data_IF_450424251057
#
_entry.id   IF_450424251057
#
_cell.length_a   1.000
_cell.length_b   1.000
_cell.length_c   1.000
_cell.angle_alpha   90.00
_cell.angle_beta   90.00
_cell.angle_gamma   90.00
#
_symmetry.space_group_name_H-M   'P 1'
#
loop_
_entity.id
_entity.type
_entity.pdbx_description
1 polymer ?
#
# COMPACT_ATOMS: atom_id res chain seq x y z
N UNK A 1 9.25 7.85 -6.57
CA UNK A 1 9.46 8.15 -5.81
C UNK A 1 9.40 9.77 -5.24
N UNK A 2 9.86 10.54 -6.27
CA UNK A 2 10.82 11.80 -5.89
C UNK A 2 10.14 13.01 -6.76
N UNK A 3 8.93 12.86 -7.38
CA UNK A 3 8.21 13.65 -7.30
C UNK A 3 6.95 13.95 -6.21
N UNK A 4 7.36 12.79 -5.02
CA UNK A 4 6.22 12.48 -4.15
C UNK A 4 6.90 13.35 -2.71
N UNK A 5 8.33 12.96 -2.74
CA UNK A 5 9.36 13.47 -2.20
C UNK A 5 9.96 15.33 -2.01
N UNK A 6 9.85 15.57 -3.13
CA UNK A 6 10.01 16.40 -3.69
C UNK A 6 9.12 17.51 -4.55
N UNK A 7 7.64 17.87 -4.49
CA UNK A 7 6.54 18.10 -5.58
C UNK A 7 6.83 18.92 -6.49
N UNK A 8 7.72 20.30 -6.01
CA UNK A 8 7.01 21.55 -6.44
C UNK A 8 9.07 21.75 -7.27
N UNK A 9 9.24 22.43 -8.45
CA UNK A 9 7.89 22.16 -9.34
C UNK A 9 7.50 20.67 -10.14
N UNK A 10 6.57 20.68 -10.24
CA UNK A 10 6.10 19.40 -11.05
C UNK A 10 6.55 19.51 -12.43
N UNK A 11 7.30 17.96 -12.82
CA UNK A 11 7.67 17.59 -14.38
C UNK A 11 6.79 18.09 -15.39
N UNK A 12 6.63 18.53 -16.22
CA UNK A 12 6.23 18.97 -17.36
C UNK A 12 5.72 17.89 -18.41
N UNK A 13 6.98 16.64 -18.47
CA UNK A 13 6.89 15.62 -19.49
C UNK A 13 7.62 13.97 -18.72
N UNK A 14 7.37 13.23 -19.75
CA UNK A 14 8.27 12.36 -19.42
C UNK A 14 9.70 12.17 -19.54
N UNK A 15 10.24 12.66 -20.24
CA UNK A 15 11.39 12.88 -20.60
C UNK A 15 12.39 13.91 -19.05
N UNK A 16 11.57 14.98 -18.81
CA UNK A 16 11.61 15.60 -17.66
C UNK A 16 11.76 14.80 -16.41
N UNK A 17 11.05 13.79 -16.20
CA UNK A 17 10.59 12.80 -15.16
C UNK A 17 11.77 11.74 -14.74
N UNK A 18 12.17 11.30 -15.97
CA UNK A 18 13.33 10.53 -16.22
C UNK A 18 14.86 11.33 -15.57
N UNK A 19 14.94 12.39 -16.03
CA UNK A 19 16.25 13.14 -16.14
C UNK A 19 16.20 14.03 -14.99
N UNK A 20 15.02 13.98 -14.37
CA UNK A 20 15.11 14.58 -13.18
C UNK A 20 16.27 14.67 -12.00
N UNK A 21 16.63 15.69 -11.62
CA UNK A 21 17.53 16.05 -10.84
C UNK A 21 17.23 15.32 -9.49
N UNK A 22 16.03 15.56 -8.90
CA UNK A 22 15.67 15.04 -7.59
C UNK A 22 15.94 13.85 -7.43
N UNK A 23 15.77 13.09 -8.42
CA UNK A 23 16.31 11.53 -8.40
C UNK A 23 17.44 11.21 -7.77
N UNK A 24 18.52 12.31 -8.28
CA UNK A 24 19.77 11.82 -7.57
C UNK A 24 20.09 12.63 -6.37
N UNK A 25 18.70 13.40 -6.02
CA UNK A 25 18.86 14.11 -4.53
C UNK A 25 18.09 12.85 -3.25
N UNK A 26 16.90 12.22 -3.97
CA UNK A 26 16.17 11.19 -3.12
C UNK A 26 17.66 9.36 -2.74
N UNK A 27 18.34 9.26 -4.39
CA UNK A 27 19.24 8.58 -4.40
C UNK A 27 19.80 8.78 -3.00
N UNK A 28 20.78 9.91 -3.01
CA UNK A 28 21.73 10.31 -2.23
C UNK A 28 21.25 9.84 -0.40
N UNK A 29 19.90 10.71 -0.13
CA UNK A 29 19.22 9.87 1.08
C UNK A 29 19.35 8.80 0.63
N UNK A 30 18.89 7.59 0.05
CA UNK A 30 19.08 6.71 0.61
C UNK A 30 20.39 5.76 0.36
N UNK A 31 21.40 6.35 -0.31
CA UNK A 31 22.89 6.15 0.19
C UNK A 31 22.96 6.55 1.56
N UNK A 32 22.51 7.81 1.82
CA UNK A 32 23.22 8.08 3.21
C UNK A 32 22.37 6.90 4.38
N UNK A 33 21.06 6.65 4.44
CA UNK A 33 20.44 5.86 5.15
C UNK A 33 21.12 4.07 5.01
N UNK A 34 21.43 3.94 3.83
CA UNK A 34 22.12 2.28 3.93
C UNK A 34 23.88 2.68 4.81
N UNK A 35 24.46 3.60 4.46
CA UNK A 35 25.53 4.07 5.13
C UNK A 35 25.43 3.80 6.60
N UNK A 36 24.42 4.35 7.33
CA UNK A 36 24.13 4.26 8.43
C UNK A 36 23.46 2.98 9.14
N UNK A 37 22.67 2.63 8.22
CA UNK A 37 22.07 1.34 8.74
C UNK A 37 22.20 0.84 7.82
N UNK A 38 23.35 -0.36 7.70
CA UNK A 38 23.85 -1.83 6.41
C UNK A 38 22.73 -2.46 6.44
N UNK A 39 22.49 -3.14 4.74
CA UNK A 39 21.75 -3.86 4.70
C UNK A 39 19.99 -3.25 4.87
N UNK A 40 19.93 -2.06 5.59
CA UNK A 40 17.90 -1.79 5.35
C UNK A 40 17.42 -2.14 4.26
N UNK A 41 17.72 -1.46 3.34
CA UNK A 41 17.26 -1.45 1.67
C UNK A 41 17.02 -2.48 1.44
N UNK A 42 17.92 -3.13 1.23
CA UNK A 42 18.16 -5.03 1.38
C UNK A 42 16.86 -5.51 1.86
N UNK A 43 16.94 -5.35 3.62
CA UNK A 43 16.15 -6.18 4.55
C UNK A 43 14.40 -5.88 3.53
N UNK A 44 13.96 -4.31 3.96
CA UNK A 44 13.05 -3.65 3.67
C UNK A 44 12.64 -3.82 2.47
N UNK A 45 13.52 -4.42 1.35
CA UNK A 45 13.13 -4.62 -0.06
C UNK A 45 12.62 -5.71 -0.46
N UNK A 46 13.01 -6.90 0.36
CA UNK A 46 12.27 -8.26 0.17
C UNK A 46 11.19 -8.15 0.68
N UNK A 47 10.35 -6.36 1.02
CA UNK A 47 8.96 -6.71 1.50
C UNK A 47 7.85 -5.26 0.63
N UNK A 48 8.81 -4.08 0.56
CA UNK A 48 8.46 -3.31 0.06
C UNK A 48 9.41 -2.54 -0.44
N UNK A 49 9.74 -2.83 -1.69
CA UNK A 49 10.70 -2.07 -2.49
C UNK A 49 10.36 -0.97 -3.16
N UNK A 50 11.12 -0.07 -2.09
CA UNK A 50 11.58 1.94 -2.27
C UNK A 50 12.92 2.14 -3.28
N UNK A 51 12.28 2.82 -4.15
CA UNK A 51 13.56 3.25 -5.15
C UNK A 51 13.31 4.66 -5.51
N UNK A 52 14.20 5.29 -5.96
CA UNK A 52 14.11 6.82 -5.92
C UNK A 52 13.40 6.92 -7.43
N UNK A 53 13.33 5.94 -8.45
CA UNK A 53 12.67 5.60 -9.81
C UNK A 53 11.39 5.19 -10.12
N UNK A 54 11.24 4.27 -8.71
CA UNK A 54 9.82 3.25 -8.77
C UNK A 54 8.73 4.06 -8.48
N UNK A 55 7.37 3.02 -9.04
CA UNK A 55 6.13 3.89 -8.47
C UNK A 55 6.10 3.34 -7.15
N UNK A 56 5.74 4.18 -6.22
CA UNK A 56 5.55 4.51 -4.81
C UNK A 56 4.02 4.69 -4.44
N UNK A 57 3.82 4.16 -3.16
CA UNK A 57 2.50 4.54 -2.83
C UNK A 57 2.51 5.72 -2.28
N UNK A 58 1.22 6.33 -2.31
CA UNK A 58 0.29 7.68 -2.15
C UNK A 58 0.32 7.46 -1.00
N UNK A 59 0.59 6.42 -0.04
CA UNK A 59 0.89 7.17 1.52
C UNK A 59 1.77 8.17 1.59
N UNK A 60 2.99 8.37 0.73
CA UNK A 60 4.22 9.40 1.23
C UNK A 60 3.24 10.82 1.11
N UNK A 61 1.95 10.90 0.33
CA UNK A 61 1.49 12.47 0.06
C UNK A 61 0.48 12.36 1.33
N UNK A 62 -0.03 11.30 1.91
CA UNK A 62 -0.74 11.52 2.71
C UNK A 62 -0.05 11.61 4.54
N UNK A 63 1.24 11.19 3.95
CA UNK A 63 2.48 11.42 4.80
C UNK A 63 2.49 12.80 5.56
N UNK A 64 2.40 14.02 5.02
CA UNK A 64 2.24 15.46 4.81
C UNK A 64 1.29 15.66 5.65
N UNK A 65 0.07 14.69 5.43
CA UNK A 65 -1.24 15.29 6.44
C UNK A 65 -0.94 14.82 7.66
N UNK A 66 -0.13 14.06 8.68
CA UNK A 66 0.27 13.11 9.89
C UNK A 66 -0.48 12.25 9.82
N UNK A 67 -1.36 11.57 8.33
CA UNK A 67 -1.32 9.73 8.55
C UNK A 67 -0.73 9.00 8.60
N UNK A 68 -0.01 8.72 9.40
CA UNK A 68 1.36 7.88 9.37
C UNK A 68 1.19 6.68 10.03
N UNK A 69 0.59 5.98 8.79
CA UNK A 69 -0.11 4.45 9.37
C UNK A 69 1.62 3.52 10.11
N UNK A 70 2.69 4.06 9.25
CA UNK A 70 3.88 3.40 9.85
C UNK A 70 4.17 3.46 11.32
N UNK A 71 3.77 4.17 12.13
CA UNK A 71 4.14 5.07 13.06
C UNK A 71 3.40 5.04 14.38
N UNK A 72 1.97 4.01 13.59
CA UNK A 72 0.93 4.42 14.98
C UNK A 72 1.24 3.24 15.82
N UNK A 73 1.96 2.26 15.70
CA UNK A 73 2.06 0.65 16.32
C UNK A 73 2.81 1.50 18.04
N UNK A 74 3.68 2.54 17.63
CA UNK A 74 4.50 3.12 18.63
C UNK A 74 3.72 4.49 19.34
N UNK A 75 2.84 4.73 18.47
CA UNK A 75 2.24 6.10 19.07
C UNK A 75 1.46 5.97 20.11
N UNK A 76 1.21 6.68 21.13
CA UNK A 76 0.89 7.12 22.83
C UNK A 76 -0.70 6.78 21.71
N UNK A 77 -1.54 6.22 22.89
CA UNK A 77 -3.10 5.81 22.63
C UNK A 77 -3.80 7.10 21.84
N UNK A 78 -3.82 8.18 22.10
CA UNK A 78 -4.37 9.79 21.70
C UNK A 78 -4.37 9.96 20.12
N UNK A 79 -2.96 9.56 19.99
CA UNK A 79 -2.58 9.68 18.72
C UNK A 79 -3.35 8.15 17.70
N UNK A 80 -3.17 6.76 18.40
CA UNK A 80 -3.77 6.20 18.00
C UNK A 80 -5.53 6.25 17.63
N UNK A 81 -5.67 6.35 18.64
CA UNK A 81 -7.94 6.74 18.38
C UNK A 81 -7.73 7.51 17.67
N UNK A 82 -6.75 8.80 17.25
CA UNK A 82 -6.83 9.70 16.47
C UNK A 82 -7.16 9.32 14.89
N UNK A 83 -6.15 8.62 14.75
CA UNK A 83 -5.78 7.64 13.94
C UNK A 83 -7.05 6.62 13.31
N UNK A 84 -7.42 5.87 14.23
CA UNK A 84 -8.40 4.73 14.31
C UNK A 84 -9.70 5.26 13.58
N UNK A 85 -9.80 6.83 14.06
CA UNK A 85 -11.35 7.67 13.78
C UNK A 85 -11.01 7.55 12.31
N UNK A 86 -12.44 6.90 11.46
CA UNK A 86 -12.41 7.25 10.54
C UNK A 86 -13.32 8.16 10.01
N UNK A 87 -13.67 9.45 10.39
CA UNK A 87 -14.56 10.71 10.33
C UNK A 87 -13.72 11.86 10.14
N UNK A 88 -12.52 11.77 10.52
CA UNK A 88 -11.89 12.86 11.08
C UNK A 88 -10.55 12.81 10.37
N UNK A 89 -10.35 12.31 8.69
CA UNK A 89 -9.06 12.39 7.56
C UNK A 89 -9.92 13.27 6.09
N UNK A 90 -11.16 13.65 6.60
CA UNK A 90 -10.97 14.40 5.31
C UNK A 90 -10.08 15.61 4.73
N UNK A 91 -9.43 16.21 5.92
CA UNK A 91 -8.35 17.27 5.22
C UNK A 91 -7.03 16.41 4.93
N UNK A 92 -6.63 15.46 4.68
CA UNK A 92 -5.75 14.71 4.26
C UNK A 92 -6.67 14.57 3.11
N UNK A 93 -7.71 13.89 2.44
CA UNK A 93 -7.77 13.58 1.33
C UNK A 93 -8.01 15.39 0.67
N UNK A 94 -8.43 15.86 0.86
CA UNK A 94 -8.82 17.03 0.43
C UNK A 94 -7.19 17.51 0.33
N UNK A 95 -6.14 17.28 0.87
CA UNK A 95 -4.60 17.40 0.82
C UNK A 95 -4.36 16.67 -0.88
N UNK A 96 -4.43 15.71 -0.39
CA UNK A 96 -3.79 14.30 -1.37
C UNK A 96 -4.78 14.93 -2.72
N UNK A 97 -5.75 14.95 -2.65
CA UNK A 97 -6.65 15.55 -4.32
C UNK A 97 -5.80 16.71 -5.12
N UNK A 98 -5.47 18.07 -4.17
CA UNK A 98 -5.21 18.70 -4.19
C UNK A 98 -3.37 18.63 -4.65
N UNK A 99 -2.57 18.11 -4.01
CA UNK A 99 -1.94 17.31 -4.81
C UNK A 99 -1.65 16.76 -5.64
N UNK A 100 -2.20 15.88 -6.17
CA UNK A 100 -2.69 14.97 -8.01
C UNK A 100 -3.00 16.04 -9.21
N UNK A 101 -3.69 17.05 -8.01
CA UNK A 101 -4.32 18.53 -9.04
C UNK A 101 -3.37 19.02 -9.90
N UNK A 102 -2.23 19.51 -8.66
CA UNK A 102 -1.24 20.12 -8.94
C UNK A 102 -0.18 19.18 -10.05
N UNK A 103 0.18 18.02 -10.09
CA UNK A 103 0.56 17.01 -10.91
C UNK A 103 -0.09 16.97 -12.15
N UNK A 104 -0.78 16.86 -11.84
CA UNK A 104 -1.55 16.51 -13.16
C UNK A 104 -1.88 17.91 -14.10
N UNK A 105 -2.03 19.24 -13.01
CA UNK A 105 -1.61 20.25 -14.25
C UNK A 105 -0.62 20.28 -14.91
N UNK A 106 0.66 20.22 -14.54
CA UNK A 106 1.68 20.21 -15.01
C UNK A 106 1.90 19.01 -16.19
N UNK A 107 1.92 17.86 -15.34
CA UNK A 107 1.76 16.89 -16.80
C UNK A 107 0.40 15.52 -16.50
N UNK A 108 -0.29 15.70 -17.23
CA UNK A 108 -1.59 14.74 -17.09
C UNK A 108 -1.42 12.99 -17.29
N UNK A 109 -1.45 12.19 -16.99
CA UNK A 109 -1.56 11.01 -17.53
C UNK A 109 -2.22 10.77 -18.88
N UNK A 110 -2.14 10.22 -20.04
CA UNK A 110 -2.85 9.95 -21.21
C UNK A 110 -4.25 8.98 -20.54
N UNK A 111 -4.47 8.23 -20.07
CA UNK A 111 -5.36 7.29 -19.88
C UNK A 111 -5.86 7.84 -18.20
N UNK A 112 -5.46 7.37 -17.29
CA UNK A 112 -5.98 8.06 -15.50
C UNK A 112 -4.96 7.56 -14.58
N UNK A 113 -5.06 8.12 -13.29
CA UNK A 113 -4.05 7.87 -12.41
C UNK A 113 -4.23 6.51 -11.59
N UNK A 114 -3.21 6.12 -11.30
CA UNK A 114 -3.37 4.57 -10.99
C UNK A 114 -2.36 4.87 -9.31
N UNK A 115 -3.08 5.15 -8.40
CA UNK A 115 -2.87 4.99 -6.76
C UNK A 115 -2.81 4.00 -6.11
N UNK A 116 -1.88 3.71 -4.74
CA UNK A 116 -2.02 2.73 -4.02
C UNK A 116 -1.58 2.88 -2.77
N UNK A 117 -2.32 2.53 -1.74
CA UNK A 117 -1.61 2.97 -0.22
C UNK A 117 -2.91 1.89 0.45
N UNK A 118 -2.25 1.13 1.22
CA UNK A 118 -3.50 0.12 2.38
C UNK A 118 -4.49 1.26 3.30
N UNK A 119 -3.58 2.39 3.67
CA UNK A 119 -4.35 3.42 4.47
C UNK A 119 -5.76 3.51 4.06
N UNK A 120 -5.72 3.69 2.60
CA UNK A 120 -7.20 3.79 1.75
C UNK A 120 -8.33 2.82 2.48
N UNK A 121 -8.06 1.35 2.95
CA UNK A 121 -8.76 0.62 3.16
C UNK A 121 -9.38 1.22 4.96
N UNK A 122 -8.79 2.17 5.44
CA UNK A 122 -9.78 2.74 6.52
C UNK A 122 -9.95 3.51 6.32
N UNK A 123 -10.16 4.33 5.69
CA UNK A 123 -10.87 5.67 5.06
C UNK A 123 -11.53 5.88 3.80
N UNK A 124 -11.87 4.69 3.51
CA UNK A 124 -12.55 4.47 2.00
C UNK A 124 -13.56 5.44 2.02
N UNK A 125 -14.74 6.35 3.03
CA UNK A 125 -15.75 6.84 2.64
C UNK A 125 -15.04 8.57 2.44
N UNK A 126 -13.60 8.34 3.40
CA UNK A 126 -13.10 9.88 3.09
C UNK A 126 -12.73 10.08 1.66
N UNK A 127 -11.72 8.85 1.16
CA UNK A 127 -11.28 9.14 -0.42
C UNK A 127 -12.78 8.75 -1.11
N UNK A 128 -13.88 8.25 -1.33
CA UNK A 128 -14.74 8.82 -2.35
C UNK A 128 -15.16 10.26 -1.96
N UNK A 129 -15.77 10.83 -0.92
CA UNK A 129 -15.63 11.93 -1.13
C UNK A 129 -15.29 13.23 -1.89
N UNK A 130 -13.38 12.57 -1.82
CA UNK A 130 -12.80 13.45 -2.73
C UNK A 130 -12.58 12.94 -3.88
N UNK A 131 -13.01 11.94 -4.29
CA UNK A 131 -12.78 11.41 -5.75
C UNK A 131 -14.19 10.05 -6.20
N UNK A 132 -15.05 10.87 -6.03
CA UNK A 132 -16.51 10.54 -6.76
C UNK A 132 -16.67 9.25 -7.60
N UNK A 133 -15.57 9.65 -8.32
CA UNK A 133 -15.48 8.86 -10.08
C UNK A 133 -14.73 7.64 -9.95
N UNK A 134 -13.81 7.50 -8.48
CA UNK A 134 -12.98 6.66 -8.39
C UNK A 134 -13.32 4.97 -8.33
N UNK A 135 -12.29 4.22 -9.06
CA UNK A 135 -12.96 2.97 -9.33
C UNK A 135 -11.87 2.01 -8.68
N UNK A 136 -12.21 1.52 -7.99
CA UNK A 136 -11.98 0.89 -6.28
C UNK A 136 -11.48 -0.64 -6.62
N UNK A 137 -9.73 -1.06 -6.91
CA UNK A 137 -9.86 -2.17 -6.84
C UNK A 137 -9.02 -2.95 -5.08
N UNK A 138 -9.77 -4.10 -4.48
CA UNK A 138 -9.77 -4.62 -3.32
C UNK A 138 -8.90 -5.75 -3.41
N UNK A 139 -7.54 -5.67 -2.95
CA UNK A 139 -6.74 -7.26 -2.75
C UNK A 139 -7.28 -7.75 -1.42
N UNK A 140 -7.16 -8.84 -1.80
CA UNK A 140 -7.57 -9.94 -0.47
C UNK A 140 -6.47 -10.78 -0.72
N UNK A 141 -6.05 -11.69 0.72
CA UNK A 141 -5.36 -12.59 1.13
C UNK A 141 -4.96 -12.98 2.09
N UNK A 142 -4.92 -14.28 2.75
CA UNK A 142 -5.21 -15.46 3.75
C UNK A 142 -4.58 -14.46 4.95
N UNK A 143 -5.04 -14.17 5.71
CA UNK A 143 -4.58 -13.33 6.97
C UNK A 143 -3.89 -13.85 8.05
N UNK A 144 -3.72 -15.22 7.46
CA UNK A 144 -2.37 -16.09 8.13
C UNK A 144 -1.28 -16.07 7.50
N UNK A 145 -1.03 -15.40 6.66
CA UNK A 145 -0.10 -15.06 5.59
C UNK A 145 0.36 -13.51 5.64
N UNK A 146 -0.81 -12.76 5.60
CA UNK A 146 -0.65 -11.43 6.07
C UNK A 146 -0.51 -10.76 7.33
N UNK A 147 -0.78 -11.14 8.13
CA UNK A 147 -0.40 -10.37 9.91
C UNK A 147 0.73 -10.72 10.06
N UNK A 148 1.28 -11.78 9.85
CA UNK A 148 2.89 -11.89 10.22
C UNK A 148 4.08 -10.90 9.11
N UNK A 149 3.38 -11.08 7.80
CA UNK A 149 4.32 -10.42 6.92
C UNK A 149 4.22 -8.41 7.40
N UNK A 150 2.83 -8.27 7.79
CA UNK A 150 2.98 -6.93 7.98
C UNK A 150 3.22 -6.70 9.12
N UNK A 151 3.37 -7.16 10.07
CA UNK A 151 4.42 -7.18 11.32
C UNK A 151 5.99 -6.83 11.00
N UNK A 152 6.24 -7.68 10.41
CA UNK A 152 7.65 -7.90 10.42
C UNK A 152 7.96 -6.56 9.21
N UNK A 153 7.31 -6.15 8.50
CA UNK A 153 7.29 -5.41 7.62
C UNK A 153 7.53 -4.09 8.23
N UNK A 154 6.37 -3.25 9.62
CA UNK A 154 6.95 -2.18 10.19
C UNK A 154 7.52 -2.28 11.33
N UNK A 155 8.09 -3.49 11.73
CA UNK A 155 9.11 -3.98 12.62
C UNK A 155 10.15 -3.62 12.43
N UNK A 156 10.28 -3.66 10.39
CA UNK A 156 11.74 -3.33 9.60
C UNK A 156 12.08 -2.07 9.66
N UNK A 157 10.68 -1.13 9.24
CA UNK A 157 10.77 0.31 9.28
C UNK A 157 10.90 1.19 10.70
N UNK A 158 10.53 0.25 11.94
CA UNK A 158 10.78 1.24 13.48
C UNK A 158 11.66 1.01 13.73
N UNK A 159 12.08 -0.24 13.22
CA UNK A 159 13.77 -0.38 13.89
C UNK A 159 14.85 0.39 13.28
N UNK A 160 14.64 1.14 12.01
CA UNK A 160 15.56 2.34 11.46
C UNK A 160 15.43 3.70 12.57
N UNK A 161 13.89 3.93 12.43
CA UNK A 161 13.67 4.85 13.28
C UNK A 161 13.75 4.87 14.45
N UNK A 162 13.88 4.39 15.59
CA UNK A 162 14.07 3.76 16.87
C UNK A 162 14.83 2.85 17.45
N UNK A 163 15.51 2.83 18.26
CA UNK A 163 16.63 1.62 19.48
C UNK A 163 15.75 0.33 18.70
N UNK A 164 16.94 -0.48 18.04
CA UNK A 164 17.10 -1.68 17.91
C UNK A 164 16.12 -2.78 18.76
N UNK A 165 15.21 -3.68 18.60
CA UNK A 165 14.54 -4.57 19.76
C UNK A 165 13.41 -3.90 20.51
N UNK A 166 13.11 -2.70 20.79
CA UNK A 166 12.44 -1.98 21.60
C UNK A 166 11.10 -2.04 21.38
N UNK A 167 10.80 -2.86 20.00
CA UNK A 167 9.56 -3.04 20.31
C UNK A 167 8.88 -4.59 20.78
N UNK A 168 8.36 -4.72 21.83
CA UNK A 168 7.32 -5.51 22.30
C UNK A 168 6.20 -6.27 21.36
N UNK A 169 7.19 -7.57 20.72
CA UNK A 169 6.58 -7.99 19.92
C UNK A 169 5.19 -8.95 19.85
N UNK A 170 5.52 -8.95 20.99
CA UNK A 170 3.76 -9.90 21.40
C UNK A 170 2.56 -8.47 21.61
N UNK A 171 2.76 -7.57 22.25
CA UNK A 171 2.00 -6.18 22.17
C UNK A 171 1.68 -5.67 20.39
N UNK A 172 2.61 -5.98 19.91
CA UNK A 172 2.96 -5.58 18.58
C UNK A 172 2.24 -6.30 17.54
N UNK A 173 2.53 -7.58 17.53
CA UNK A 173 1.33 -8.26 16.91
C UNK A 173 -0.17 -8.48 17.57
N UNK A 174 -0.52 -8.06 18.69
CA UNK A 174 -2.11 -8.34 18.72
C UNK A 174 -2.41 -6.62 18.33
N UNK A 175 -1.51 -5.88 18.47
CA UNK A 175 -2.06 -4.22 17.74
C UNK A 175 -2.38 -4.69 16.29
N UNK A 176 -1.37 -5.22 15.53
CA UNK A 176 -1.11 -5.60 13.76
C UNK A 176 -2.67 -6.24 13.57
N UNK A 177 -2.59 -7.38 14.37
CA UNK A 177 -3.90 -7.66 14.31
C UNK A 177 -5.01 -7.02 14.34
N UNK A 178 -5.50 -6.44 15.59
CA UNK A 178 -6.31 -5.46 15.62
C UNK A 178 -6.90 -4.78 14.47
N UNK A 179 -5.70 -4.20 14.41
CA UNK A 179 -5.61 -3.10 12.95
C UNK A 179 -6.15 -4.14 11.82
N UNK A 180 -5.47 -5.09 11.38
CA UNK A 180 -6.09 -5.13 10.11
C UNK A 180 -7.43 -6.06 10.33
N UNK A 181 -7.94 -6.36 11.57
CA UNK A 181 -9.34 -6.97 11.64
C UNK A 181 -10.13 -5.57 11.01
N UNK A 182 -9.68 -4.50 12.50
CA UNK A 182 -10.52 -2.95 11.84
C UNK A 182 -10.51 -2.69 10.72
N UNK A 183 -9.63 -3.24 9.78
CA UNK A 183 -9.52 -2.74 8.06
C UNK A 183 -10.41 -3.60 7.13
N UNK A 184 -10.26 -4.74 7.35
CA UNK A 184 -11.13 -5.91 7.06
C UNK A 184 -12.74 -5.59 7.47
N UNK A 185 -12.86 -5.56 8.36
CA UNK A 185 -14.27 -4.75 8.67
C UNK A 185 -14.72 -3.40 8.41
N UNK A 186 -14.02 -2.62 7.84
CA UNK A 186 -14.71 -1.52 7.44
C UNK A 186 -14.86 -1.56 5.76
N UNK A 187 -13.89 -2.29 5.13
CA UNK A 187 -13.77 -2.83 3.90
C UNK A 187 -15.04 -3.32 3.30
N UNK A 188 -15.58 -4.32 4.30
CA UNK A 188 -16.65 -5.02 4.55
C UNK A 188 -17.73 -4.40 4.64
N UNK A 189 -18.00 -3.45 5.56
CA UNK A 189 -19.35 -2.62 5.51
C UNK A 189 -19.32 -1.48 4.58
N UNK A 190 -18.43 -0.99 3.63
CA UNK A 190 -18.12 -0.32 3.36
C UNK A 190 -18.83 -0.70 1.64
N UNK A 191 -18.16 -1.79 1.46
CA UNK A 191 -18.68 -3.02 0.40
C UNK A 191 -20.61 -3.13 0.52
N UNK A 192 -21.08 -3.88 1.39
CA UNK A 192 -22.21 -3.93 1.96
C UNK A 192 -23.14 -2.39 1.80
N UNK A 193 -22.79 -1.58 1.44
CA UNK A 193 -22.97 0.12 1.41
C UNK A 193 -22.83 0.51 0.13
N UNK A 194 -22.08 0.16 -0.55
CA UNK A 194 -21.73 0.90 -2.18
C UNK A 194 -21.89 -0.22 -3.33
N UNK A 195 -22.14 0.52 -4.33
CA UNK A 195 -22.72 -0.11 -5.77
C UNK A 195 -21.83 -0.79 -6.17
N UNK A 196 -22.16 -2.48 -6.25
CA UNK A 196 -21.01 -3.16 -6.45
C UNK A 196 -19.70 -2.90 -7.67
N UNK A 197 -20.61 -2.17 -8.73
CA UNK A 197 -19.48 -1.47 -10.13
C UNK A 197 -18.56 -1.00 -9.85
N UNK A 198 -18.96 0.22 -8.84
CA UNK A 198 -17.45 0.95 -7.99
C UNK A 198 -16.40 0.36 -7.89
N UNK A 199 -16.46 -1.01 -7.33
CA UNK A 199 -15.54 -1.73 -7.02
C UNK A 199 -15.15 -3.22 -7.49
N UNK A 200 -14.00 -3.45 -7.22
CA UNK A 200 -13.55 -4.80 -8.18
C UNK A 200 -12.41 -5.32 -7.02
N UNK A 201 -12.79 -6.68 -6.65
CA UNK A 201 -12.42 -7.54 -5.44
C UNK A 201 -11.36 -8.40 -6.06
N UNK A 202 -10.31 -8.28 -5.44
CA UNK A 202 -9.00 -9.30 -6.23
C UNK A 202 -8.53 -10.34 -5.45
N UNK A 203 -8.37 -11.67 -5.60
CA UNK A 203 -8.15 -12.58 -4.56
C UNK A 203 -6.39 -12.84 -5.22
N UNK A 204 -5.54 -12.72 -3.85
CA UNK A 204 -4.01 -13.24 -4.44
C UNK A 204 -4.01 -14.09 -5.00
N UNK A 205 -4.20 -15.58 -4.36
CA UNK A 205 -4.14 -17.03 -5.38
C UNK A 205 -4.88 -16.68 -6.93
N UNK A 206 -5.66 -16.19 -6.59
CA UNK A 206 -6.46 -15.93 -9.17
C UNK A 206 -4.77 -15.14 -8.86
N UNK A 207 -4.88 -13.93 -8.39
CA UNK A 207 -3.78 -12.81 -9.75
C UNK A 207 -2.38 -13.72 -9.56
N UNK A 208 -1.79 -14.25 -8.75
CA UNK A 208 -0.93 -14.87 -9.06
C UNK A 208 -0.58 -15.97 -10.10
N UNK A 209 -1.59 -16.62 -10.22
CA UNK A 209 -2.44 -17.95 -11.68
C UNK A 209 -2.00 -17.14 -12.86
N UNK A 210 -2.66 -15.67 -13.11
CA UNK A 210 -2.90 -15.39 -14.36
C UNK A 210 -3.08 -13.76 -14.32
N UNK A 211 -1.79 -13.08 -13.45
CA UNK A 211 -2.21 -11.60 -13.58
C UNK A 211 -2.64 -10.47 -14.78
N UNK A 212 -2.43 -11.38 -15.72
CA UNK A 212 -2.56 -10.42 -17.42
C UNK A 212 -4.38 -10.85 -17.24
N UNK A 213 -4.98 -11.96 -16.99
CA UNK A 213 -5.96 -11.98 -17.38
C UNK A 213 -6.60 -11.23 -15.66
N UNK A 214 -6.15 -11.44 -15.20
CA UNK A 214 -6.86 -10.20 -13.80
C UNK A 214 -6.89 -9.24 -14.20
N UNK A 215 -5.97 -8.41 -14.77
CA UNK A 215 -5.65 -6.96 -15.21
C UNK A 215 -6.52 -6.96 -16.31
N UNK A 216 -7.29 -7.97 -17.16
CA UNK A 216 -8.38 -7.82 -18.16
C UNK A 216 -9.57 -7.63 -17.83
N UNK A 217 -9.97 -8.67 -16.59
CA UNK A 217 -10.86 -8.52 -15.69
C UNK A 217 -11.62 -7.19 -14.83
N UNK A 218 -10.34 -6.86 -14.36
CA UNK A 218 -10.18 -5.44 -13.94
C UNK A 218 -10.94 -4.41 -14.78
N UNK A 219 -9.98 -4.41 -16.01
CA UNK A 219 -10.50 -3.33 -17.20
C UNK A 219 -11.55 -3.48 -17.29
N UNK A 220 -12.01 -4.57 -17.94
CA UNK A 220 -13.41 -5.00 -18.27
C UNK A 220 -14.90 -4.99 -17.21
N UNK A 221 -14.74 -4.90 -15.85
CA UNK A 221 -15.25 -4.28 -14.51
C UNK A 221 -15.43 -2.78 -14.62
N UNK A 222 -14.59 -2.38 -15.10
CA UNK A 222 -14.88 -0.22 -15.57
C UNK A 222 -14.92 -0.25 -16.61
N UNK A 223 -15.38 -0.95 -17.71
CA UNK A 223 -15.57 -0.63 -18.92
C UNK A 223 -14.40 0.00 -19.30
N UNK A 224 -12.94 -0.26 -18.97
CA UNK A 224 -11.53 -0.01 -19.97
C UNK A 224 -11.38 -1.07 -21.33
N UNK A 225 -10.83 -0.02 -21.75
CA UNK A 225 -9.99 -1.25 -23.10
C UNK A 225 -8.54 -1.99 -22.71
N UNK A 226 -8.28 -2.71 -22.90
CA UNK A 226 -6.84 -3.72 -22.86
C UNK A 226 -6.42 -3.32 -24.42
N UNK A 227 -5.51 -2.25 -24.50
CA UNK A 227 -4.83 -2.86 -25.90
C UNK A 227 -4.06 -3.78 -26.38
N UNK A 228 -3.45 -4.24 -27.49
CA UNK A 228 -2.24 -5.48 -27.60
C UNK A 228 -1.22 -4.85 -26.68
N UNK A 229 -1.08 -3.63 -27.48
CA UNK A 229 0.46 -2.95 -26.54
C UNK A 229 0.42 -3.02 -24.87
N UNK A 230 -0.43 -2.67 -24.36
CA UNK A 230 -0.70 -2.74 -23.01
C UNK A 230 -0.43 -4.21 -22.53
N UNK A 231 -0.58 -5.34 -23.52
CA UNK A 231 -0.76 -6.35 -22.99
C UNK A 231 0.10 -6.70 -23.69
N UNK A 232 1.31 -6.38 -23.78
CA UNK A 232 2.53 -6.85 -24.53
C UNK A 232 3.52 -6.29 -23.55
N UNK A 233 3.21 -5.01 -23.01
CA UNK A 233 3.70 -4.12 -21.76
C UNK A 233 3.80 -5.12 -20.72
N UNK A 234 2.47 -5.51 -20.36
CA UNK A 234 2.19 -6.14 -19.24
C UNK A 234 3.49 -7.67 -18.97
N UNK A 235 2.97 -8.36 -20.25
CA UNK A 235 4.02 -9.75 -20.57
C UNK A 235 5.78 -9.42 -20.44
N UNK A 236 6.24 -8.46 -21.00
CA UNK A 236 7.43 -8.00 -21.28
C UNK A 236 7.88 -7.85 -19.38
N UNK A 237 6.89 -6.45 -18.74
CA UNK A 237 7.33 -6.46 -17.35
C UNK A 237 7.52 -7.68 -16.20
N UNK A 238 6.20 -8.47 -16.82
CA UNK A 238 6.38 -9.84 -16.00
C UNK A 238 7.89 -10.83 -16.00
N UNK A 239 8.47 -10.77 -17.42
CA UNK A 239 9.50 -11.38 -17.66
C UNK A 239 10.90 -10.65 -16.82
N UNK A 240 10.69 -9.30 -16.90
CA UNK A 240 11.73 -8.72 -16.39
C UNK A 240 11.59 -8.75 -15.11
N UNK A 241 10.50 -9.15 -14.00
CA UNK A 241 9.85 -9.24 -12.82
C UNK A 241 9.77 -10.21 -12.34
N UNK A 242 10.37 -11.23 -12.04
CA UNK A 242 9.81 -12.52 -12.19
C UNK A 242 9.30 -12.81 -10.39
N UNK A 243 8.78 -13.05 -9.89
CA UNK A 243 8.55 -13.31 -8.41
C UNK A 243 9.55 -13.94 -7.99
N UNK A 244 9.58 -13.44 -6.78
CA UNK A 244 10.94 -14.03 -5.75
C UNK A 244 11.73 -13.61 -6.54
N UNK A 245 12.23 -12.97 -6.99
CA UNK A 245 14.07 -12.18 -7.71
C UNK A 245 14.88 -11.78 -6.56
N UNK A 246 13.93 -11.60 -5.62
CA UNK A 246 14.48 -10.67 -4.19
C UNK A 246 14.85 -11.75 -2.84
N UNK A 247 14.08 -13.15 -3.34
CA UNK A 247 14.32 -13.98 -2.21
C UNK A 247 12.93 -14.23 -1.96
N UNK A 248 13.13 -15.44 -0.94
CA UNK A 248 11.64 -15.55 -0.08
C UNK A 248 11.69 -15.32 1.72
N UNK A 249 10.94 -15.15 1.96
CA UNK A 249 10.63 -14.57 3.27
C UNK A 249 10.44 -16.04 4.20
N UNK A 250 11.30 -16.07 5.47
CA UNK A 250 10.83 -16.78 6.56
C UNK A 250 10.08 -15.80 7.81
N UNK A 251 8.67 -15.61 7.72
CA UNK A 251 7.93 -15.41 9.11
C UNK A 251 7.18 -15.98 9.38
N UNK A 252 6.45 -15.91 10.86
CA UNK A 252 6.12 -16.73 11.58
C UNK A 252 5.28 -15.78 12.21
N UNK A 253 3.81 -16.80 12.41
CA UNK A 253 3.38 -16.50 13.62
C UNK A 253 3.38 -15.79 14.58
N UNK A 254 4.52 -16.98 14.89
CA UNK A 254 5.02 -17.67 15.96
C UNK A 254 5.79 -16.62 17.03
N UNK A 255 6.40 -15.91 15.85
CA UNK A 255 7.78 -14.41 16.58
C UNK A 255 7.18 -13.44 16.68
N UNK A 256 5.39 -13.22 16.57
CA UNK A 256 4.80 -12.15 17.36
C UNK A 256 3.37 -13.08 18.75
N UNK A 257 3.72 -14.02 19.16
CA UNK A 257 3.46 -14.73 19.97
C UNK A 257 1.70 -14.92 19.26
N UNK A 258 1.42 -15.37 18.48
CA UNK A 258 0.06 -15.57 17.21
C UNK A 258 0.61 -17.01 17.19
N UNK A 259 -0.92 -17.21 17.15
CA UNK A 259 -1.54 -18.43 16.08
C UNK A 259 -1.90 -18.58 15.12
N UNK A 260 -2.88 -20.03 14.34
CA UNK A 260 -3.18 -20.09 13.00
C UNK A 260 -4.36 -19.52 13.34
N UNK A 261 -4.87 -20.83 14.60
CA UNK A 261 -6.20 -20.63 15.10
C UNK A 261 -6.79 -19.03 15.77
N UNK A 262 -6.04 -18.69 16.18
CA UNK A 262 -6.23 -17.18 16.69
C UNK A 262 -6.68 -16.40 15.40
N UNK A 263 -5.62 -16.16 14.88
CA UNK A 263 -6.25 -15.53 13.41
C UNK A 263 -7.17 -15.71 12.85
N UNK A 264 -7.60 -16.93 12.38
CA UNK A 264 -8.55 -17.53 11.82
C UNK A 264 -9.99 -17.21 12.33
N UNK A 265 -10.06 -17.12 13.99
CA UNK A 265 -11.14 -16.71 14.60
C UNK A 265 -11.34 -14.93 14.94
N UNK A 266 -10.18 -14.67 14.74
CA UNK A 266 -10.64 -12.71 14.53
C UNK A 266 -10.89 -12.41 13.07
N UNK A 267 -10.47 -13.36 12.34
CA UNK A 267 -10.95 -12.82 11.00
C UNK A 267 -12.00 -13.80 10.23
N UNK A 268 -12.65 -14.66 11.26
CA UNK A 268 -13.52 -15.37 10.59
C UNK A 268 -14.77 -15.04 9.53
N UNK A 269 -15.15 -13.66 9.62
CA UNK A 269 -16.16 -13.00 8.51
C UNK A 269 -15.40 -13.15 7.21
N UNK A 270 -14.34 -12.08 7.21
CA UNK A 270 -13.55 -11.92 6.31
C UNK A 270 -13.15 -13.25 5.83
N UNK A 271 -12.66 -14.05 5.94
CA UNK A 271 -12.23 -15.69 5.67
C UNK A 271 -13.52 -16.24 4.87
N UNK A 272 -14.49 -16.20 5.38
CA UNK A 272 -15.79 -16.85 5.07
C UNK A 272 -16.79 -15.86 3.82
N UNK A 273 -16.28 -14.83 3.85
CA UNK A 273 -16.62 -13.66 2.24
C UNK A 273 -15.82 -13.84 1.38
N UNK A 274 -14.91 -14.03 1.59
CA UNK A 274 -13.05 -14.06 0.29
C UNK A 274 -12.48 -15.38 0.05
N UNK A 275 -12.45 -16.51 1.14
CA UNK A 275 -11.71 -17.44 0.86
C UNK A 275 -12.37 -18.77 0.93
N UNK A 276 -14.18 -18.93 1.04
CA UNK A 276 -14.59 -19.93 0.88
C UNK A 276 -14.23 -20.82 -0.09
N UNK A 277 -13.67 -22.17 -0.28
CA UNK A 277 -13.94 -23.49 -0.67
C UNK A 277 -14.80 -24.13 -0.23
#
# INVERSE_FOLDING_TARGET
>A
MSQMANPTPPCTSAEQRDSDSRIKRVGRRFEEIERNYPGLWTEAGKSHRSHPNELEEDLLVLLHSFVMQLHVPLAHNGYREWYEDEENKEFAYIYHRVFFQMLNQAWKPDSHWVLKAPVHSTYMNELMKQYPDARIVITHRDPVSVVPSWARLLESYLNWSYTPYSCDRVKFGRYITDSLVLCANRIMKWQKQTDPKVYFDVVYSEMIVDPIKMVERIYENFDLCVTEEFRENMRQWIADNRQGKYGRRSYSLSDYNLTKEHINAEFSEYNNTYFQN
#
